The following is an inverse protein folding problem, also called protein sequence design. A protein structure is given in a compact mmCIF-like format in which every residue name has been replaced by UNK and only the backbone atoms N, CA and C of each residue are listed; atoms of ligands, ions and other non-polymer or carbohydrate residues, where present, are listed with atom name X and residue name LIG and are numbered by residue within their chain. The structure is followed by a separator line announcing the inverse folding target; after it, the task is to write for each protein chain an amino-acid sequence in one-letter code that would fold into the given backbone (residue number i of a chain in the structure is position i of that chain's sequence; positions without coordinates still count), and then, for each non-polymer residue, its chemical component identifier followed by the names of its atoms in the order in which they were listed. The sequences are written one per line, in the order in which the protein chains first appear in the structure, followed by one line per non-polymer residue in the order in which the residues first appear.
data_IF_755567123896
#
_entry.id   IF_755567123896
#
_cell.length_a   1.000
_cell.length_b   1.000
_cell.length_c   1.000
_cell.angle_alpha   90.00
_cell.angle_beta   90.00
_cell.angle_gamma   90.00
#
_symmetry.space_group_name_H-M   'P 1'
#
loop_
_entity.id
_entity.type
_entity.pdbx_description
1 polymer ?
#
# COMPACT_ATOMS: atom_id res chain seq x y z
N UNK A 1 2.05 -2.34 13.68
CA UNK A 1 2.01 -1.85 12.08
C UNK A 1 0.52 -1.28 11.87
N UNK A 2 0.55 -0.09 11.89
CA UNK A 2 -0.55 0.25 11.47
C UNK A 2 -1.12 0.73 10.24
N UNK A 3 -2.08 0.82 9.30
CA UNK A 3 -2.34 0.85 7.69
C UNK A 3 -3.32 2.09 7.70
N UNK A 4 -2.65 3.15 7.06
CA UNK A 4 -3.76 3.93 6.44
C UNK A 4 -3.78 4.38 4.96
N UNK A 5 -4.90 4.20 4.34
CA UNK A 5 -5.22 4.28 2.84
C UNK A 5 -5.48 5.76 2.15
N UNK A 6 -5.34 6.27 1.64
CA UNK A 6 -5.50 7.39 0.67
C UNK A 6 -7.30 7.40 0.46
N UNK A 7 -7.65 8.50 0.83
CA UNK A 7 -8.82 8.49 0.71
C UNK A 7 -9.50 8.56 -0.96
N UNK A 8 -8.59 8.25 -1.84
CA UNK A 8 -8.37 8.25 -3.30
C UNK A 8 -8.67 6.73 -3.68
N UNK A 9 -8.41 5.99 -2.85
CA UNK A 9 -7.73 4.33 -3.07
C UNK A 9 -9.23 3.65 -2.63
N UNK A 10 -9.54 3.01 -4.00
CA UNK A 10 -10.85 2.35 -3.80
C UNK A 10 -10.80 1.21 -2.64
N UNK A 11 -12.06 0.62 -2.48
CA UNK A 11 -11.86 0.66 -1.16
C UNK A 11 -11.73 -1.02 -1.72
N UNK A 12 -12.35 -1.80 -2.74
CA UNK A 12 -12.23 -2.92 -3.30
C UNK A 12 -10.81 -3.44 -3.42
N UNK A 13 -9.87 -2.46 -3.82
CA UNK A 13 -8.62 -3.10 -3.69
C UNK A 13 -7.85 -3.20 -2.13
N UNK A 14 -8.45 -2.68 -1.09
CA UNK A 14 -7.61 -2.87 0.30
C UNK A 14 -8.02 -3.86 1.15
N UNK A 15 -8.79 -5.24 0.68
CA UNK A 15 -8.05 -6.41 1.10
C UNK A 15 -6.70 -6.92 0.33
N UNK A 16 -6.96 -6.61 -1.30
CA UNK A 16 -5.37 -7.45 -1.69
C UNK A 16 -4.36 -7.02 -1.03
N UNK A 17 -4.45 -5.06 -1.03
CA UNK A 17 -3.43 -4.65 -0.26
C UNK A 17 -2.77 -5.23 0.99
N UNK A 18 -3.71 -5.37 1.99
CA UNK A 18 -3.72 -5.92 3.33
C UNK A 18 -3.40 -7.37 3.35
N UNK A 19 -3.33 -7.87 1.94
CA UNK A 19 -2.59 -9.38 2.00
C UNK A 19 -1.52 -9.18 1.91
N UNK A 20 -1.04 -8.55 0.74
CA UNK A 20 -0.03 -8.13 0.08
C UNK A 20 1.23 -7.46 1.18
N UNK A 21 0.93 -6.50 1.80
CA UNK A 21 1.21 -6.04 3.12
C UNK A 21 1.60 -6.96 4.04
N UNK A 22 0.54 -8.08 4.42
CA UNK A 22 1.03 -8.93 5.61
C UNK A 22 2.04 -10.17 4.57
N UNK A 23 1.84 -10.79 3.44
CA UNK A 23 2.80 -11.67 3.07
C UNK A 23 4.26 -10.68 2.72
N UNK A 24 4.51 -9.26 2.65
CA UNK A 24 5.82 -8.55 2.25
C UNK A 24 6.68 -8.64 3.52
N UNK A 25 6.20 -9.21 4.80
CA UNK A 25 7.22 -9.18 6.12
C UNK A 25 7.83 -7.82 6.48
N UNK A 26 6.95 -6.68 6.00
CA UNK A 26 7.74 -5.59 6.39
C UNK A 26 7.81 -4.82 7.47
N UNK A 27 8.79 -4.77 7.77
CA UNK A 27 9.50 -4.59 8.99
C UNK A 27 9.38 -2.93 9.47
N UNK A 28 9.43 -2.48 10.81
CA UNK A 28 9.49 -1.05 10.69
C UNK A 28 10.28 -0.40 9.82
N UNK A 29 10.15 1.05 9.60
CA UNK A 29 11.04 1.97 8.46
C UNK A 29 12.34 2.18 9.53
N UNK A 30 13.46 2.44 8.51
CA UNK A 30 14.45 2.79 9.10
C UNK A 30 14.27 4.48 10.00
N UNK A 31 13.01 5.17 9.78
CA UNK A 31 13.04 6.54 10.54
C UNK A 31 12.57 6.17 11.94
N UNK A 32 12.01 4.86 12.18
CA UNK A 32 11.25 4.03 13.28
C UNK A 32 9.82 4.15 13.97
N UNK A 33 9.37 4.48 12.17
CA UNK A 33 7.66 4.36 12.45
C UNK A 33 7.27 3.12 12.02
N UNK A 34 6.33 2.64 12.35
CA UNK A 34 5.47 1.26 12.47
C UNK A 34 4.45 1.61 11.10
N UNK A 35 3.70 2.80 10.99
CA UNK A 35 3.07 3.19 10.10
C UNK A 35 3.32 3.39 8.82
N UNK A 36 2.35 2.28 8.10
CA UNK A 36 2.11 2.23 6.66
C UNK A 36 1.07 3.04 5.99
N UNK A 37 1.38 4.03 5.05
CA UNK A 37 0.49 4.85 4.06
C UNK A 37 0.49 4.02 2.62
N UNK A 38 -0.64 4.15 2.23
CA UNK A 38 -0.98 3.29 0.91
C UNK A 38 -1.57 4.36 -0.02
N UNK A 39 -1.08 4.75 -1.45
CA UNK A 39 -1.71 5.90 -1.84
C UNK A 39 -1.47 5.46 -3.22
N UNK A 40 -2.60 5.57 -4.57
CA UNK A 40 -2.58 5.76 -5.28
C UNK A 40 -2.05 6.71 -6.21
N UNK A 41 -0.81 6.06 -6.88
CA UNK A 41 0.52 6.65 -7.82
C UNK A 41 0.08 7.05 -9.38
N UNK A 42 -0.98 6.07 -9.66
CA UNK A 42 -1.49 5.95 -11.07
C UNK A 42 -2.68 4.85 -11.10
N UNK A 43 -3.57 4.94 -12.04
CA UNK A 43 -4.52 4.42 -11.85
C UNK A 43 -5.15 3.03 -11.88
N UNK A 44 -3.96 2.22 -11.95
CA UNK A 44 -3.47 1.05 -11.52
C UNK A 44 -2.40 0.40 -10.70
N UNK A 45 -1.59 1.45 -10.13
CA UNK A 45 -0.13 1.30 -9.63
C UNK A 45 -0.64 2.13 -7.74
N UNK A 46 0.06 0.96 -6.82
CA UNK A 46 -0.68 1.57 -5.89
C UNK A 46 1.23 1.37 -4.67
N UNK A 47 1.16 2.70 -4.36
CA UNK A 47 2.70 2.77 -3.46
C UNK A 47 2.50 2.47 -1.71
N UNK A 48 2.90 1.48 -1.26
CA UNK A 48 3.09 1.35 -0.03
C UNK A 48 4.36 1.94 0.58
N UNK A 49 4.11 3.06 1.33
CA UNK A 49 4.94 3.72 1.70
C UNK A 49 5.22 4.41 3.19
N UNK A 50 6.43 4.54 4.15
CA UNK A 50 6.24 5.34 5.43
C UNK A 50 5.08 6.37 5.58
N UNK A 51 4.33 5.91 6.68
CA UNK A 51 3.20 7.38 6.53
C UNK A 51 4.71 8.37 7.11
N UNK A 52 5.09 8.68 7.82
CA UNK A 52 6.01 9.26 8.59
C UNK A 52 7.12 10.01 7.79
N UNK A 53 8.04 9.30 6.94
CA UNK A 53 8.92 9.81 6.52
C UNK A 53 9.04 9.56 4.82
N UNK A 54 7.86 9.18 4.35
CA UNK A 54 7.58 8.63 2.79
C UNK A 54 8.30 7.79 2.04
N UNK A 55 9.20 7.09 2.50
CA UNK A 55 9.82 6.09 1.93
C UNK A 55 8.91 4.97 1.40
N UNK A 56 8.75 4.77 0.10
CA UNK A 56 8.50 3.71 -0.20
C UNK A 56 9.09 2.20 0.00
N UNK A 57 8.23 1.43 0.44
CA UNK A 57 8.56 -0.18 0.49
C UNK A 57 8.64 -0.98 -0.40
N UNK A 58 7.15 -0.78 -0.85
CA UNK A 58 7.07 -1.46 -2.80
C UNK A 58 6.26 -0.97 -3.66
N UNK A 59 6.09 -1.23 -4.64
CA UNK A 59 4.87 -0.78 -5.25
C UNK A 59 4.06 -1.93 -6.03
N UNK A 60 3.08 -2.29 -5.92
CA UNK A 60 2.03 -2.87 -6.24
C UNK A 60 1.10 -2.81 -7.68
N UNK A 61 1.24 -3.23 -8.68
CA UNK A 61 0.22 -3.27 -9.94
C UNK A 61 -0.46 -3.90 -9.57
N UNK A 62 -1.85 -3.42 -9.75
CA UNK A 62 -2.99 -4.22 -9.86
C UNK A 62 -3.75 -4.27 -11.35
N UNK A 63 -3.98 -5.22 -11.75
CA UNK A 63 -4.65 -5.72 -12.84
C UNK A 63 -6.17 -5.96 -12.95
N UNK A 64 -6.65 -4.59 -13.41
CA UNK A 64 -8.32 -5.26 -13.50
C UNK A 64 -8.32 -6.02 -14.32
N UNK A 65 -8.59 -7.57 -13.62
CA UNK A 65 -9.24 -8.64 -14.58
C UNK A 65 -11.02 -8.12 -14.71
N UNK A 66 -11.04 -7.24 -16.00
CA UNK A 66 -12.38 -7.02 -16.85
C UNK A 66 -12.49 -8.24 -16.88
N UNK A 67 -13.25 -8.83 -16.06
CA UNK A 67 -14.26 -10.25 -16.00
C UNK A 67 -14.94 -10.23 -17.71
N UNK A 68 -14.40 -10.92 -18.43
CA UNK A 68 -15.59 -11.20 -19.85
C UNK A 68 -16.77 -12.13 -19.46
#
# INVERSE_FOLDING_TARGET
MKITYDPDLPMSYRPLIHQEIRNSDIEECECGSDEIYVSLVNENTIDVKCYDCGKSFFELEIEIEDGE
#
